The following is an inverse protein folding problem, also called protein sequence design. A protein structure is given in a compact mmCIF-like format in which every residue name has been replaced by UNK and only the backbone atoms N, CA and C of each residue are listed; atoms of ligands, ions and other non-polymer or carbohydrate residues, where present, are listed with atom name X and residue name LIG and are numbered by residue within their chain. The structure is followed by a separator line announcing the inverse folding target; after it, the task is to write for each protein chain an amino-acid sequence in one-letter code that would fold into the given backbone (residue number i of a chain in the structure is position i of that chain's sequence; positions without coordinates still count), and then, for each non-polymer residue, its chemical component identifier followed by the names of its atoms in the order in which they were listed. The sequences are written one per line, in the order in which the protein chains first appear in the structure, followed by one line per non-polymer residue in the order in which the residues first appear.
data_IF_490324564341
#
_entry.id   IF_490324564341
#
_cell.length_a   1.000
_cell.length_b   1.000
_cell.length_c   1.000
_cell.angle_alpha   90.00
_cell.angle_beta   90.00
_cell.angle_gamma   90.00
#
_symmetry.space_group_name_H-M   'P 1'
#
loop_
_entity.id
_entity.type
_entity.pdbx_description
1 polymer ?
#
# COMPACT_ATOMS: atom_id res chain seq x y z
N UNK A 1 -21.12 -2.84 -39.72
CA UNK A 1 -19.84 -2.64 -39.07
C UNK A 1 -19.55 -2.08 -37.77
N UNK A 2 -20.13 -2.19 -36.82
CA UNK A 2 -19.63 -2.02 -35.57
C UNK A 2 -19.57 -0.66 -34.70
N UNK A 3 -20.67 -0.01 -34.22
CA UNK A 3 -21.08 0.74 -33.43
C UNK A 3 -20.18 0.23 -32.45
N UNK A 4 -20.17 -0.52 -31.94
CA UNK A 4 -19.09 -1.15 -30.76
C UNK A 4 -18.06 -1.81 -30.44
N UNK A 5 -16.88 -1.33 -31.50
CA UNK A 5 -15.98 -0.97 -32.11
C UNK A 5 -15.37 -0.10 -31.37
N UNK A 6 -16.51 1.15 -32.17
CA UNK A 6 -16.12 2.97 -31.09
C UNK A 6 -16.28 3.32 -29.91
N UNK A 7 -17.53 1.85 -29.44
CA UNK A 7 -17.37 2.08 -28.05
C UNK A 7 -16.28 1.91 -27.25
N UNK A 8 -15.68 0.65 -27.44
CA UNK A 8 -14.37 0.25 -26.87
C UNK A 8 -13.30 1.00 -27.08
N UNK A 9 -12.93 1.69 -28.36
CA UNK A 9 -11.70 2.33 -28.65
C UNK A 9 -12.15 3.53 -27.15
N UNK A 10 -12.97 4.18 -27.11
CA UNK A 10 -13.15 5.22 -26.46
C UNK A 10 -12.65 5.01 -24.91
N UNK A 11 -13.63 4.47 -24.67
CA UNK A 11 -13.30 3.75 -23.17
C UNK A 11 -11.94 3.61 -22.84
N UNK A 12 -11.17 3.08 -23.46
CA UNK A 12 -9.53 2.31 -23.40
C UNK A 12 -8.89 3.50 -23.53
N UNK A 13 -9.25 4.68 -24.05
CA UNK A 13 -8.79 5.55 -24.71
C UNK A 13 -8.84 7.01 -23.35
N UNK A 14 -9.66 6.51 -22.59
CA UNK A 14 -10.04 7.56 -21.56
C UNK A 14 -9.59 6.42 -20.20
N UNK A 15 -9.60 5.65 -20.31
CA UNK A 15 -8.93 4.74 -19.33
C UNK A 15 -7.09 4.95 -18.84
N UNK A 16 -6.77 4.96 -20.22
CA UNK A 16 -5.37 5.16 -20.25
C UNK A 16 -5.10 6.38 -20.07
N UNK A 17 -5.99 7.59 -20.96
CA UNK A 17 -5.37 8.91 -20.23
C UNK A 17 -5.72 9.27 -18.79
N UNK A 18 -6.41 8.57 -18.05
CA UNK A 18 -6.72 8.33 -16.90
C UNK A 18 -5.45 7.95 -15.93
N UNK A 19 -5.05 6.69 -16.21
CA UNK A 19 -4.04 5.95 -15.93
C UNK A 19 -2.44 7.09 -16.06
N UNK A 20 -2.28 7.73 -17.58
CA UNK A 20 -1.38 8.21 -17.60
C UNK A 20 -1.38 10.04 -16.72
N UNK A 21 -2.36 10.38 -16.57
CA UNK A 21 -2.56 11.37 -15.66
C UNK A 21 -2.56 11.45 -13.97
N UNK A 22 -2.80 9.99 -13.72
CA UNK A 22 -2.90 9.88 -12.09
C UNK A 22 -1.16 9.55 -11.78
N UNK A 23 -0.59 9.07 -12.91
CA UNK A 23 1.15 8.68 -12.98
C UNK A 23 1.90 10.22 -13.27
N UNK A 24 1.11 11.07 -13.66
CA UNK A 24 2.01 12.00 -13.72
C UNK A 24 1.63 13.16 -12.77
N UNK A 25 0.69 13.22 -12.46
CA UNK A 25 0.45 14.15 -10.62
C UNK A 25 1.14 13.47 -9.65
N UNK A 26 1.32 12.00 -9.51
CA UNK A 26 1.97 11.04 -8.26
C UNK A 26 3.80 10.92 -9.16
N UNK A 27 4.13 11.46 -9.99
CA UNK A 27 5.16 10.92 -10.47
C UNK A 27 6.59 11.51 -9.67
N UNK A 28 6.32 12.64 -8.81
CA UNK A 28 7.57 13.04 -8.23
C UNK A 28 6.97 12.21 -6.21
N UNK A 29 5.94 12.20 -6.33
CA UNK A 29 5.64 11.39 -4.39
C UNK A 29 6.41 9.60 -4.58
N UNK A 30 6.36 8.89 -6.22
CA UNK A 30 7.07 7.99 -6.28
C UNK A 30 8.68 7.62 -5.78
N UNK A 31 9.30 9.20 -6.50
CA UNK A 31 10.77 8.70 -6.06
C UNK A 31 10.82 9.17 -4.09
N UNK A 32 10.36 10.36 -4.25
CA UNK A 32 9.94 10.54 -2.35
C UNK A 32 10.00 9.60 -1.71
N UNK A 33 8.91 8.89 -1.99
CA UNK A 33 9.04 7.32 -1.18
C UNK A 33 9.83 6.56 -1.28
N UNK A 34 10.81 6.63 -2.47
CA UNK A 34 11.86 5.64 -2.69
C UNK A 34 13.04 5.42 -1.93
N UNK A 35 12.99 6.98 -2.03
CA UNK A 35 14.42 7.73 -1.28
C UNK A 35 14.24 7.89 0.04
N UNK A 36 12.99 8.02 1.19
CA UNK A 36 12.36 7.84 1.98
C UNK A 36 12.66 5.98 3.29
N UNK A 37 12.03 5.20 1.87
CA UNK A 37 12.95 3.59 2.41
C UNK A 37 14.14 3.80 2.42
N UNK A 38 15.00 3.86 1.51
CA UNK A 38 16.51 3.65 1.03
C UNK A 38 16.82 4.51 2.15
N UNK A 39 16.52 6.12 3.07
CA UNK A 39 17.13 6.61 4.08
C UNK A 39 16.84 5.62 5.45
N UNK A 40 15.77 5.15 5.44
CA UNK A 40 15.40 4.33 6.36
C UNK A 40 16.45 2.96 6.78
N UNK A 41 16.47 2.47 5.48
CA UNK A 41 17.41 1.09 5.63
C UNK A 41 18.66 1.93 6.08
N UNK A 42 19.59 2.82 5.20
CA UNK A 42 20.71 3.00 5.31
C UNK A 42 20.74 4.07 7.36
N UNK A 43 19.77 3.96 7.56
CA UNK A 43 19.71 4.43 9.25
C UNK A 43 19.98 3.25 10.05
N UNK A 44 18.90 2.01 9.22
CA UNK A 44 18.98 0.63 10.04
C UNK A 44 20.22 0.15 10.19
N UNK A 45 21.13 0.35 8.93
CA UNK A 45 22.71 0.28 9.38
C UNK A 45 23.71 1.01 10.00
N UNK A 46 22.99 2.09 10.83
CA UNK A 46 24.32 2.74 11.34
C UNK A 46 24.28 1.98 12.85
N UNK A 47 25.58 2.23 13.17
CA UNK A 47 26.14 1.66 14.64
C UNK A 47 25.09 2.43 15.51
N UNK A 48 24.74 1.10 16.39
CA UNK A 48 23.88 1.46 17.52
C UNK A 48 22.55 1.20 17.30
N UNK A 49 22.14 1.81 15.86
CA UNK A 49 20.68 2.09 15.67
C UNK A 49 20.53 0.65 15.33
N UNK A 50 21.22 0.11 14.81
CA UNK A 50 20.56 -0.73 14.05
C UNK A 50 20.01 -2.31 15.52
N UNK A 51 20.66 -1.98 16.71
CA UNK A 51 19.84 -2.25 17.73
C UNK A 51 18.37 -2.37 18.53
N UNK A 52 18.20 -1.37 17.47
CA UNK A 52 16.66 -1.31 17.44
C UNK A 52 16.09 -1.08 16.52
N UNK A 53 16.59 -0.71 15.26
CA UNK A 53 16.03 -1.24 13.54
C UNK A 53 15.64 -2.38 13.42
N UNK A 54 15.12 -3.42 13.66
CA UNK A 54 15.11 -4.22 12.77
C UNK A 54 14.39 -4.24 11.79
N UNK A 55 14.57 -4.83 10.43
CA UNK A 55 13.81 -5.36 9.03
C UNK A 55 12.17 -5.01 9.23
N UNK A 56 12.07 -5.86 10.83
CA UNK A 56 10.20 -5.73 10.76
C UNK A 56 9.43 -4.70 11.15
N UNK A 57 10.48 -3.75 11.57
CA UNK A 57 9.78 -2.41 11.72
C UNK A 57 10.55 -1.26 11.15
N UNK A 58 11.58 -1.90 10.05
CA UNK A 58 11.26 -0.93 8.79
C UNK A 58 10.26 -1.44 7.85
N UNK A 59 10.01 -2.43 7.55
CA UNK A 59 9.00 -2.79 6.82
C UNK A 59 7.15 -2.06 7.56
N UNK A 60 7.00 -2.21 8.70
CA UNK A 60 6.16 -1.89 9.51
C UNK A 60 5.94 0.37 9.39
N UNK A 61 6.62 0.93 9.34
CA UNK A 61 7.24 2.22 8.99
C UNK A 61 6.97 2.57 7.87
N UNK A 62 7.49 1.99 6.88
CA UNK A 62 7.23 1.96 5.43
C UNK A 62 6.00 2.18 5.26
N UNK A 63 5.09 0.99 5.38
CA UNK A 63 4.15 0.63 5.30
C UNK A 63 2.63 1.29 6.01
N UNK A 64 3.26 2.40 6.83
CA UNK A 64 2.56 3.58 7.21
C UNK A 64 3.26 4.70 6.45
N UNK A 65 4.28 4.95 6.17
CA UNK A 65 4.68 6.23 5.37
C UNK A 65 3.80 5.74 3.75
N UNK A 66 3.55 4.80 3.47
CA UNK A 66 3.06 4.71 1.72
C UNK A 66 1.90 5.39 1.52
N UNK A 67 0.96 5.44 2.24
CA UNK A 67 -0.44 5.99 2.01
C UNK A 67 -0.09 7.27 2.57
N UNK A 68 0.67 8.49 3.23
CA UNK A 68 0.87 9.33 3.56
C UNK A 68 1.63 10.27 1.99
N UNK A 69 2.81 9.63 1.86
CA UNK A 69 3.33 9.94 0.47
C UNK A 69 2.95 10.14 -0.50
N UNK A 70 2.62 8.61 -1.00
CA UNK A 70 1.96 8.20 -2.10
C UNK A 70 0.34 9.07 -2.67
N UNK A 71 -0.31 8.83 -0.93
CA UNK A 71 -1.38 9.59 -1.36
C UNK A 71 -2.56 8.97 -1.95
N UNK A 72 -2.36 7.66 -0.81
CA UNK A 72 -3.56 6.39 -1.35
C UNK A 72 -4.82 7.00 -0.12
N UNK A 73 -5.75 6.41 -1.03
CA UNK A 73 -6.86 6.98 -0.30
C UNK A 73 -7.18 5.66 0.70
N UNK A 74 -7.79 5.82 2.30
CA UNK A 74 -8.14 5.22 2.98
C UNK A 74 -9.25 4.45 2.39
N UNK A 75 -10.06 3.90 1.47
CA UNK A 75 -11.11 3.73 1.51
C UNK A 75 -10.36 1.82 0.42
N UNK A 76 -9.32 1.92 -0.22
CA UNK A 76 -9.05 0.51 -0.62
C UNK A 76 -8.43 0.15 0.20
N UNK A 77 -7.46 0.76 1.40
CA UNK A 77 -6.86 0.11 2.38
C UNK A 77 -7.85 -0.59 3.26
N UNK A 78 -8.68 -0.54 3.32
CA UNK A 78 -9.89 -0.63 4.52
C UNK A 78 -10.52 -2.38 3.55
N UNK A 79 -10.86 -1.38 2.43
CA UNK A 79 -11.49 -2.76 1.74
C UNK A 79 -10.66 -3.69 1.24
N UNK A 80 -9.15 -3.51 1.21
CA UNK A 80 -8.23 -5.28 1.16
C UNK A 80 -8.34 -5.11 2.56
N UNK A 81 -7.93 -4.70 3.91
CA UNK A 81 -8.15 -5.35 4.89
C UNK A 81 -9.50 -6.32 5.35
N UNK A 82 -9.92 -5.90 5.22
CA UNK A 82 -11.83 -7.23 4.81
C UNK A 82 -11.45 -7.89 3.92
N UNK A 83 -11.39 -8.09 2.41
CA UNK A 83 -10.78 -9.11 1.89
C UNK A 83 -9.59 -10.20 2.34
N UNK A 84 -8.57 -9.31 3.08
CA UNK A 84 -7.40 -9.87 3.40
C UNK A 84 -8.06 -11.10 5.30
N UNK A 85 -9.13 -10.38 6.05
CA UNK A 85 -9.29 -10.68 6.81
C UNK A 85 -10.38 -12.22 6.72
N UNK A 86 -11.37 -12.01 5.80
CA UNK A 86 -11.79 -13.06 5.23
C UNK A 86 -11.21 -14.41 4.64
N UNK A 87 -9.60 -13.72 4.19
CA UNK A 87 -8.70 -14.91 3.49
C UNK A 87 -8.29 -15.69 4.85
N UNK A 88 -7.90 -14.66 6.26
CA UNK A 88 -7.54 -15.41 7.18
C UNK A 88 -8.50 -16.24 8.07
N UNK A 89 -9.25 -15.70 8.10
CA UNK A 89 -10.73 -16.85 8.87
C UNK A 89 -10.90 -18.06 8.06
N UNK A 90 -10.68 -17.78 6.55
CA UNK A 90 -11.01 -19.22 6.11
C UNK A 90 -9.31 -20.38 5.99
N UNK A 91 -8.46 -19.18 6.32
CA UNK A 91 -6.96 -20.26 6.19
C UNK A 91 -6.47 -20.81 7.87
N UNK A 92 -7.10 -19.86 8.52
CA UNK A 92 -7.36 -20.38 10.37
C UNK A 92 -7.91 -21.67 10.60
N UNK A 93 -8.54 -22.21 9.72
CA UNK A 93 -8.80 -23.75 9.98
C UNK A 93 -7.70 -25.02 9.04
N UNK A 94 -7.22 -24.25 8.10
CA UNK A 94 -6.46 -24.72 7.37
C UNK A 94 -4.87 -25.40 8.05
N UNK A 95 -4.21 -23.79 7.84
CA UNK A 95 -2.57 -23.41 8.07
C UNK A 95 -2.79 -22.16 8.94
N UNK A 96 -2.80 -22.09 10.15
CA UNK A 96 -2.58 -21.52 11.36
C UNK A 96 -1.51 -20.78 11.54
N UNK A 97 -0.63 -20.58 11.30
CA UNK A 97 0.55 -20.24 10.90
C UNK A 97 0.93 -19.12 9.99
N UNK A 98 0.24 -19.49 8.63
CA UNK A 98 -0.21 -18.22 7.72
C UNK A 98 -0.81 -17.52 8.21
N UNK A 99 -2.21 -18.00 8.77
CA UNK A 99 -3.53 -17.31 9.07
C UNK A 99 -2.97 -16.07 10.20
N UNK A 100 -2.06 -15.88 11.26
CA UNK A 100 -1.50 -15.51 11.88
C UNK A 100 -0.60 -14.72 11.18
N UNK A 101 0.36 -14.83 10.06
CA UNK A 101 1.11 -13.76 9.26
C UNK A 101 0.31 -12.90 8.86
N UNK A 102 -1.02 -13.33 7.86
CA UNK A 102 -1.72 -12.67 7.18
C UNK A 102 -2.51 -11.32 8.11
N UNK A 103 -2.82 -12.13 9.54
CA UNK A 103 -3.80 -11.20 10.63
C UNK A 103 -2.41 -9.99 11.42
N UNK A 104 -1.28 -10.39 11.30
CA UNK A 104 -0.16 -9.45 11.48
C UNK A 104 0.21 -8.49 10.36
N UNK A 105 -0.24 -8.88 8.99
CA UNK A 105 -0.81 -7.46 7.97
C UNK A 105 -1.67 -6.55 7.56
N UNK A 106 -3.15 -7.65 7.83
CA UNK A 106 -3.77 -6.69 8.25
C UNK A 106 -4.44 -5.69 8.93
N UNK A 107 -3.62 -6.13 10.22
CA UNK A 107 -3.19 -5.07 11.00
C UNK A 107 -2.61 -3.75 11.03
N UNK A 108 -1.28 -4.31 10.14
CA UNK A 108 0.04 -2.99 9.73
C UNK A 108 -0.82 -2.73 8.39
N UNK A 109 -1.99 -2.85 7.74
CA UNK A 109 -2.68 -1.92 7.16
C UNK A 109 -4.16 -1.40 7.43
N UNK A 110 -5.09 -1.57 8.01
CA UNK A 110 -5.47 -1.10 9.39
C UNK A 110 -5.08 0.03 9.69
N UNK A 111 -3.94 0.21 10.62
CA UNK A 111 -3.24 0.96 11.43
C UNK A 111 -2.91 2.32 10.42
N UNK A 112 -2.09 1.53 9.35
CA UNK A 112 -2.14 2.89 7.76
C UNK A 112 -3.15 3.78 7.74
N UNK A 113 -4.41 2.89 7.55
CA UNK A 113 -5.36 3.21 7.12
C UNK A 113 -6.09 4.20 7.98
N UNK A 114 -5.91 3.77 8.84
CA UNK A 114 -6.25 5.29 10.20
C UNK A 114 -5.72 5.80 10.36
N UNK A 115 -4.23 5.66 10.33
CA UNK A 115 -2.67 6.84 10.81
C UNK A 115 -3.55 8.26 8.88
N UNK A 116 -3.49 7.41 7.97
CA UNK A 116 -4.28 8.12 6.62
C UNK A 116 -5.67 9.20 6.86
N UNK A 117 -6.25 8.56 7.53
CA UNK A 117 -7.95 9.16 7.92
C UNK A 117 -6.88 10.62 9.29
N UNK A 118 -6.75 10.64 9.92
CA UNK A 118 -6.41 10.80 10.75
C UNK A 118 -5.32 12.30 10.61
N UNK A 119 -4.40 12.09 9.22
CA UNK A 119 -4.09 12.99 8.72
C UNK A 119 -4.47 13.83 7.65
N UNK A 120 -5.18 12.90 7.12
CA UNK A 120 -6.10 14.34 6.11
C UNK A 120 -7.84 14.38 6.78
N UNK A 121 -8.03 14.46 7.70
CA UNK A 121 -9.03 14.81 8.32
C UNK A 121 -8.85 16.13 8.68
#
# INVERSE_FOLDING_TARGET
MNIFKKLDAGIVRDIENNILKWIWIRRYKTPIFILAVLLLILISKAPYINLFFNSYLIIFISAILAPLILDIEYKPLFTFSIILFTLALVLWFYDRDSAEAITNYIFIILFSGVIKIIFSG
#
